data_IF_535688207794
#
_entry.id   IF_535688207794
#
_cell.length_a   1.000
_cell.length_b   1.000
_cell.length_c   1.000
_cell.angle_alpha   90.00
_cell.angle_beta   90.00
_cell.angle_gamma   90.00
#
_symmetry.space_group_name_H-M   'P 1'
#
loop_
_entity.id
_entity.type
_entity.pdbx_description
1 polymer ?
#
# COMPACT_ATOMS: atom_id res chain seq x y z
N UNK A 1 16.29 -18.18 -10.79
CA UNK A 1 15.70 -19.37 -9.79
C UNK A 1 14.05 -18.67 -9.38
N UNK A 2 13.60 -19.45 -9.59
CA UNK A 2 12.27 -18.18 -9.18
C UNK A 2 12.34 -18.51 -7.77
N UNK A 3 11.92 -17.21 -6.69
CA UNK A 3 11.46 -17.48 -5.68
C UNK A 3 10.31 -18.28 -5.12
N UNK A 4 10.84 -18.78 -3.78
CA UNK A 4 9.62 -19.88 -2.97
C UNK A 4 8.64 -18.84 -2.31
N UNK A 5 7.36 -18.96 -2.65
CA UNK A 5 6.22 -17.78 -1.93
C UNK A 5 5.70 -18.86 -1.27
N UNK A 6 5.85 -18.44 0.67
CA UNK A 6 5.27 -19.48 1.18
C UNK A 6 4.34 -18.99 1.96
N UNK A 7 4.52 -17.28 2.02
CA UNK A 7 3.14 -16.18 2.54
C UNK A 7 3.31 -15.07 2.11
N UNK A 8 2.13 -14.68 2.37
CA UNK A 8 2.26 -13.37 1.46
C UNK A 8 3.47 -11.89 1.99
N UNK A 9 4.02 -12.43 3.02
CA UNK A 9 5.02 -11.96 3.86
C UNK A 9 6.17 -11.92 2.20
N UNK A 10 6.14 -12.95 1.35
CA UNK A 10 7.13 -12.65 0.53
C UNK A 10 7.30 -12.37 -0.32
N UNK A 11 5.91 -11.52 -0.82
CA UNK A 11 5.71 -10.97 -2.16
C UNK A 11 5.98 -9.49 -2.46
N UNK A 12 7.20 -9.36 -2.76
CA UNK A 12 7.50 -8.05 -3.14
C UNK A 12 6.21 -6.59 -2.64
N UNK A 13 5.65 -6.53 -3.25
CA UNK A 13 4.51 -5.74 -3.28
C UNK A 13 4.47 -5.60 -1.82
N UNK A 14 4.36 -6.75 -0.65
CA UNK A 14 3.80 -6.69 0.71
C UNK A 14 4.79 -5.84 1.30
N UNK A 15 6.38 -6.47 0.92
CA UNK A 15 7.27 -5.80 1.60
C UNK A 15 7.13 -4.44 1.34
N UNK A 16 6.95 -3.85 -0.36
CA UNK A 16 6.93 -2.60 -0.47
C UNK A 16 5.81 -1.81 0.58
N UNK A 17 4.90 -2.71 0.77
CA UNK A 17 3.88 -1.95 1.56
C UNK A 17 4.61 -0.95 2.60
N UNK A 18 4.53 -2.26 3.36
CA UNK A 18 5.08 -2.54 4.52
C UNK A 18 6.77 -1.50 5.11
N UNK A 19 6.78 -1.63 4.39
CA UNK A 19 8.11 -0.77 4.06
C UNK A 19 7.51 1.00 3.90
N UNK A 20 6.61 0.72 3.11
CA UNK A 20 6.09 2.91 3.31
C UNK A 20 5.31 3.30 3.93
N UNK A 21 4.27 1.94 4.86
CA UNK A 21 3.91 2.44 6.08
C UNK A 21 4.52 2.57 7.71
N UNK A 22 5.98 1.77 7.52
CA UNK A 22 6.57 2.34 8.26
C UNK A 22 7.66 3.77 7.77
N UNK A 23 7.86 4.26 7.00
CA UNK A 23 8.69 5.67 6.37
C UNK A 23 7.31 6.49 6.88
N UNK A 24 6.08 6.28 6.27
CA UNK A 24 4.68 7.10 6.51
C UNK A 24 4.48 7.39 8.19
N UNK A 25 4.97 6.47 9.50
CA UNK A 25 4.31 6.73 10.39
C UNK A 25 5.78 7.07 10.99
N UNK A 26 7.15 7.08 10.42
CA UNK A 26 8.38 7.97 11.15
C UNK A 26 7.92 9.34 10.55
N UNK A 27 7.67 9.66 9.38
CA UNK A 27 7.52 11.00 9.16
C UNK A 27 6.67 11.48 9.61
N UNK A 28 5.35 11.45 9.85
CA UNK A 28 4.11 11.74 10.48
C UNK A 28 4.16 11.95 11.87
N UNK A 29 5.47 11.76 12.26
CA UNK A 29 5.38 11.75 14.17
C UNK A 29 5.73 13.26 14.15
N UNK A 30 6.38 14.22 13.27
CA UNK A 30 6.50 15.52 12.82
C UNK A 30 5.32 16.24 12.30
N UNK A 31 4.10 15.56 12.22
CA UNK A 31 2.94 16.63 11.97
C UNK A 31 2.15 17.38 13.07
N UNK A 32 1.54 18.40 13.13
CA UNK A 32 1.36 19.58 14.25
C UNK A 32 -0.10 18.28 14.88
N UNK A 33 -0.01 18.57 16.18
CA UNK A 33 -0.77 17.91 16.90
C UNK A 33 -2.36 18.31 16.78
N UNK A 34 -2.40 18.90 16.26
CA UNK A 34 -4.22 19.62 15.27
C UNK A 34 -4.35 19.01 14.29
N UNK A 35 -3.77 18.29 13.58
CA UNK A 35 -4.15 17.08 12.31
C UNK A 35 -3.82 15.13 12.95
N UNK A 36 -3.64 15.60 14.10
CA UNK A 36 -3.95 14.02 14.41
C UNK A 36 -4.93 13.37 14.25
N UNK A 37 -6.50 13.63 14.43
CA UNK A 37 -7.00 12.99 13.57
C UNK A 37 -7.41 13.30 12.14
N UNK A 38 -7.39 14.56 11.71
CA UNK A 38 -8.14 14.82 10.34
C UNK A 38 -6.51 14.30 9.12
N UNK A 39 -5.58 14.12 9.23
CA UNK A 39 -4.47 13.91 8.65
C UNK A 39 -3.76 13.00 9.00
N UNK A 40 -2.73 12.96 10.23
CA UNK A 40 -2.12 11.80 10.51
C UNK A 40 -2.49 10.71 11.08
N UNK A 41 -4.06 10.12 11.53
CA UNK A 41 -4.31 8.94 11.59
C UNK A 41 -5.11 8.54 10.24
N UNK A 42 -5.44 9.18 9.43
CA UNK A 42 -5.87 9.17 7.87
C UNK A 42 -4.45 8.29 7.22
N UNK A 43 -3.56 9.10 7.31
CA UNK A 43 -2.66 8.80 6.35
C UNK A 43 -1.88 7.54 6.72
N UNK A 44 -1.69 7.29 8.28
CA UNK A 44 -1.46 6.52 8.87
C UNK A 44 -2.40 4.59 8.00
N UNK A 45 -3.72 5.20 8.51
CA UNK A 45 -4.45 4.35 8.52
C UNK A 45 -4.58 3.43 7.04
N UNK A 46 -4.44 4.62 6.03
CA UNK A 46 -4.44 4.41 4.48
C UNK A 46 -3.65 3.28 4.07
N UNK A 47 -2.42 3.95 4.51
CA UNK A 47 -1.23 3.36 4.14
C UNK A 47 -0.76 1.63 4.59
N UNK A 48 -1.53 1.45 6.12
CA UNK A 48 -1.60 0.24 6.77
C UNK A 48 -2.41 -0.62 6.07
N UNK A 49 -3.55 -0.27 5.74
CA UNK A 49 -4.84 -0.91 4.75
C UNK A 49 -4.21 -1.52 3.50
N UNK A 50 -2.85 -0.70 2.87
CA UNK A 50 -2.68 -1.59 1.57
C UNK A 50 -2.13 -2.75 2.03
N UNK A 51 -1.06 -3.03 3.03
CA UNK A 51 -0.69 -4.27 3.40
C UNK A 51 -1.54 -5.07 4.32
N UNK A 52 -2.58 -4.73 4.76
CA UNK A 52 -3.92 -5.71 5.27
C UNK A 52 -4.68 -5.91 4.19
N UNK A 53 -5.15 -4.64 3.36
CA UNK A 53 -5.66 -5.86 1.99
C UNK A 53 -4.91 -6.70 0.99
N UNK A 54 -3.55 -6.58 1.04
CA UNK A 54 -2.90 -7.35 0.30
C UNK A 54 -2.79 -9.11 1.20
N UNK A 55 -2.80 -9.04 2.48
CA UNK A 55 -2.26 -10.12 3.07
C UNK A 55 -3.70 -11.00 3.14
N UNK A 56 -4.99 -10.35 3.18
CA UNK A 56 -6.51 -10.86 2.98
C UNK A 56 -6.41 -11.09 1.37
N UNK A 57 -5.67 -10.82 0.81
CA UNK A 57 -5.77 -11.31 -0.88
C UNK A 57 -5.50 -12.43 -0.88
N UNK A 58 -4.20 -12.30 -0.18
CA UNK A 58 -3.31 -13.64 -0.46
C UNK A 58 -3.90 -14.86 0.18
N UNK A 59 -4.69 -14.83 0.87
CA UNK A 59 -5.27 -15.88 1.91
C UNK A 59 -6.43 -16.11 0.96
N UNK A 60 -7.28 -15.66 0.48
CA UNK A 60 -8.87 -15.64 -0.55
C UNK A 60 -8.26 -16.09 -1.95
N UNK A 61 -7.19 -16.15 -2.15
CA UNK A 61 -6.76 -16.43 -4.03
C UNK A 61 -6.92 -17.76 -4.19
N UNK A 62 -7.80 -18.65 -3.30
CA UNK A 62 -8.57 -20.22 -3.74
C UNK A 62 -9.44 -19.39 -4.69
N UNK A 63 -10.17 -18.27 -4.82
CA UNK A 63 -11.24 -18.10 -5.47
C UNK A 63 -10.59 -16.29 -6.29
N UNK A 64 -10.55 -16.24 -7.93
CA UNK A 64 -9.57 -15.73 -8.66
C UNK A 64 -10.57 -14.03 -8.61
N UNK A 65 -11.83 -14.31 -8.66
CA UNK A 65 -12.82 -13.19 -7.95
C UNK A 65 -12.50 -12.27 -6.63
N UNK A 66 -12.09 -13.37 -5.54
CA UNK A 66 -12.00 -12.56 -4.15
C UNK A 66 -10.88 -11.67 -4.11
N UNK A 67 -9.69 -12.58 -4.96
CA UNK A 67 -8.55 -12.14 -4.82
C UNK A 67 -8.11 -10.91 -5.35
N UNK A 68 -8.99 -11.25 -7.03
CA UNK A 68 -8.61 -9.31 -7.50
C UNK A 68 -9.57 -8.09 -6.66
N UNK A 69 -10.80 -8.67 -5.78
CA UNK A 69 -11.24 -7.85 -5.22
C UNK A 69 -10.85 -7.46 -3.97
N UNK A 70 -10.00 -7.97 -3.46
CA UNK A 70 -8.86 -7.53 -2.39
C UNK A 70 -7.45 -6.93 -2.82
N UNK A 71 -6.86 -7.21 -4.29
CA UNK A 71 -6.49 -6.41 -4.89
C UNK A 71 -6.85 -4.81 -5.27
N UNK A 72 -8.12 -4.90 -5.47
CA UNK A 72 -8.50 -3.66 -5.89
C UNK A 72 -8.89 -2.58 -4.73
N UNK A 73 -9.55 -3.62 -3.68
CA UNK A 73 -9.31 -2.56 -1.94
C UNK A 73 -7.89 -2.17 -1.75
N UNK A 74 -6.78 -2.93 -2.02
CA UNK A 74 -5.56 -2.50 -1.92
C UNK A 74 -5.15 -1.73 -2.49
N UNK A 75 -5.69 -1.29 -4.29
CA UNK A 75 -4.78 0.08 -4.63
C UNK A 75 -6.18 0.87 -4.61
N UNK A 76 -7.47 1.02 -3.88
CA UNK A 76 -7.87 2.26 -3.43
C UNK A 76 -7.30 2.81 -2.18
N UNK A 77 -6.70 1.70 -1.14
CA UNK A 77 -5.84 2.95 -0.45
C UNK A 77 -4.98 3.27 -0.99
N UNK A 78 -3.55 3.05 -1.39
CA UNK A 78 -2.93 3.44 -1.77
C UNK A 78 -2.86 4.66 -2.98
N UNK A 79 -3.99 4.98 -3.37
CA UNK A 79 -4.62 6.05 -3.68
C UNK A 79 -4.97 6.89 -2.69
N UNK A 80 -5.78 6.29 -1.63
CA UNK A 80 -6.06 7.41 -0.85
C UNK A 80 -4.28 7.96 0.02
N UNK A 81 -3.42 6.61 0.31
CA UNK A 81 -2.50 7.67 0.63
C UNK A 81 -1.67 8.39 -0.26
N UNK A 82 -1.93 8.26 -1.54
CA UNK A 82 -1.13 9.65 -2.39
C UNK A 82 -2.15 10.76 -2.02
N UNK A 83 -3.34 10.68 -1.62
CA UNK A 83 -4.11 11.89 -1.36
C UNK A 83 -3.34 12.90 -0.11
N UNK A 84 -3.52 11.85 1.00
CA UNK A 84 -3.33 12.56 2.48
C UNK A 84 -1.47 12.97 2.15
N UNK A 85 -0.56 11.91 1.27
CA UNK A 85 0.78 12.54 1.50
C UNK A 85 0.32 14.19 0.14
N UNK A 86 0.01 13.99 -0.61
CA UNK A 86 -0.47 15.62 -1.13
C UNK A 86 -0.61 16.44 -0.21
N UNK A 87 -1.90 16.41 0.61
CA UNK A 87 -2.31 17.58 1.88
C UNK A 87 -1.14 17.68 2.41
N UNK A 88 -0.13 16.70 2.87
CA UNK A 88 0.52 16.90 4.13
C UNK A 88 1.83 18.12 3.24
N UNK A 89 1.85 17.37 2.04
CA UNK A 89 3.27 18.62 1.06
C UNK A 89 2.62 19.93 0.80
N UNK A 90 0.72 20.37 0.79
CA UNK A 90 0.52 21.45 0.11
C UNK A 90 0.58 22.07 2.03
N UNK A 91 0.64 21.29 3.17
CA UNK A 91 0.43 22.29 3.94
C UNK A 91 2.21 22.40 4.54
N UNK A 92 2.88 21.78 3.75
CA UNK A 92 4.33 22.11 4.44
C UNK A 92 5.08 21.40 5.29
N UNK A 93 3.84 20.43 6.14
CA UNK A 93 4.26 19.51 6.80
C UNK A 93 5.81 18.44 6.42
N UNK A 94 5.25 18.01 4.88
CA UNK A 94 6.69 17.26 4.22
C UNK A 94 7.29 17.80 3.40
N UNK A 95 8.79 17.86 3.07
CA UNK A 95 9.25 18.17 1.80
C UNK A 95 8.88 17.70 1.00
N UNK A 96 9.41 18.43 -0.66
CA UNK A 96 8.96 17.80 -1.76
C UNK A 96 9.71 17.00 -2.00
N UNK A 97 11.07 16.82 -1.85
CA UNK A 97 11.63 15.70 -1.81
C UNK A 97 11.27 14.32 -0.94
N UNK A 98 10.78 14.53 0.46
CA UNK A 98 9.95 13.32 1.01
C UNK A 98 8.84 13.17 0.54
N UNK A 99 7.74 13.39 -0.02
CA UNK A 99 6.76 13.89 -1.10
C UNK A 99 7.06 12.66 -1.95
N UNK A 100 8.06 13.42 -2.62
CA UNK A 100 8.54 13.04 -4.58
C UNK A 100 8.64 11.30 -4.02
N UNK A 101 9.29 10.74 -2.85
CA UNK A 101 9.93 9.26 -1.86
C UNK A 101 8.71 8.60 -1.99
N UNK A 102 7.93 9.32 -1.10
CA UNK A 102 6.53 8.07 -0.84
C UNK A 102 5.90 8.21 -1.57
N UNK A 103 5.84 9.15 -2.86
CA UNK A 103 4.64 8.85 -3.81
C UNK A 103 5.46 8.21 -4.70
N UNK A 104 6.55 7.79 -5.18
CA UNK A 104 7.01 6.91 -5.57
C UNK A 104 7.00 5.53 -5.43
N UNK A 105 6.84 5.27 -4.22
CA UNK A 105 6.78 3.75 -3.52
C UNK A 105 4.92 3.67 -3.79
N UNK A 106 4.48 4.70 -3.36
CA UNK A 106 2.75 4.36 -3.83
C UNK A 106 2.62 4.23 -5.45
N UNK A 107 3.46 4.78 -6.50
CA UNK A 107 3.42 4.35 -7.51
C UNK A 107 3.70 3.07 -8.19
N UNK A 108 4.95 2.68 -7.77
CA UNK A 108 5.22 1.34 -7.80
C UNK A 108 4.64 -0.13 -7.36
N UNK A 109 4.26 0.01 -6.22
CA UNK A 109 2.81 -0.61 -5.59
C UNK A 109 1.54 -0.58 -6.06
N UNK A 110 0.90 0.64 -6.74
CA UNK A 110 0.22 0.63 -7.83
C UNK A 110 -0.04 -0.59 -9.37
N UNK A 111 1.30 -0.57 -9.49
CA UNK A 111 2.17 -0.80 -10.64
C UNK A 111 2.11 -2.33 -10.74
N UNK A 112 2.50 -2.40 -9.62
CA UNK A 112 2.76 -4.49 -9.07
C UNK A 112 1.60 -4.70 -8.46
N UNK A 113 -0.05 -3.84 -8.07
CA UNK A 113 -0.67 -4.52 -7.99
C UNK A 113 -1.85 -4.69 -9.14
N UNK A 114 -1.89 -3.41 -10.36
CA UNK A 114 -2.13 -4.02 -10.97
C UNK A 114 -1.59 -5.08 -12.13
N UNK A 115 0.10 -5.23 -12.11
CA UNK A 115 0.13 -6.77 -13.01
C UNK A 115 -0.66 -7.65 -12.28
N UNK A 116 -0.30 -7.92 -10.80
CA UNK A 116 -1.57 -8.91 -10.29
C UNK A 116 -2.65 -9.18 -10.90
N UNK A 117 -3.40 -7.99 -11.23
CA UNK A 117 -5.00 -8.12 -11.13
C UNK A 117 -4.76 -8.67 -12.67
N UNK A 118 -3.93 -7.94 -13.80
CA UNK A 118 -4.29 -8.87 -15.22
C UNK A 118 -4.27 -9.87 -15.10
N UNK A 119 -3.06 -10.52 -14.18
CA UNK A 119 -2.92 -11.94 -14.92
C UNK A 119 -2.62 -13.16 -12.96
N UNK A 120 -4.26 -13.00 -12.33
CA UNK A 120 -4.10 -13.53 -11.20
C UNK A 120 -4.06 -14.62 -11.19
N UNK A 121 -4.11 -15.58 -12.52
CA UNK A 121 -3.70 -17.10 -12.33
C UNK A 121 -2.48 -17.56 -12.30
N UNK A 122 -1.63 -16.56 -12.14
CA UNK A 122 -0.34 -16.74 -11.74
C UNK A 122 0.15 -16.93 -10.56
N UNK A 123 -1.15 -16.27 -9.69
CA UNK A 123 -0.93 -16.28 -7.63
C UNK A 123 -2.01 -17.16 -7.42
N UNK A 124 -3.08 -17.40 -8.57
CA UNK A 124 -4.15 -18.46 -7.50
C UNK A 124 -3.96 -19.59 -8.29
N UNK A 125 -3.93 -20.40 -7.20
CA UNK A 125 -3.79 -22.07 -7.36
C UNK A 125 -5.09 -22.74 -7.79
N UNK A 126 -4.97 -23.87 -8.92
CA UNK A 126 -5.49 -24.77 -8.88
C UNK A 126 -6.93 -24.83 -9.02
N UNK A 127 -7.47 -23.86 -9.00
CA UNK A 127 -8.63 -23.97 -8.59
C UNK A 127 -9.82 -24.35 -9.74
#
# INVERSE_FOLDING_TARGET
MSEKISSFKDLRVCKLSFELQQEIFETSKRFPAEERYALTDQVRRASRSIGANLAEAWQKRRYVAHFVSKLTDADGEQAETQHWLDTAAACNYVSEKEQEVLLGKCSRIGQMLGTMMAKPEKFCQGS
#
